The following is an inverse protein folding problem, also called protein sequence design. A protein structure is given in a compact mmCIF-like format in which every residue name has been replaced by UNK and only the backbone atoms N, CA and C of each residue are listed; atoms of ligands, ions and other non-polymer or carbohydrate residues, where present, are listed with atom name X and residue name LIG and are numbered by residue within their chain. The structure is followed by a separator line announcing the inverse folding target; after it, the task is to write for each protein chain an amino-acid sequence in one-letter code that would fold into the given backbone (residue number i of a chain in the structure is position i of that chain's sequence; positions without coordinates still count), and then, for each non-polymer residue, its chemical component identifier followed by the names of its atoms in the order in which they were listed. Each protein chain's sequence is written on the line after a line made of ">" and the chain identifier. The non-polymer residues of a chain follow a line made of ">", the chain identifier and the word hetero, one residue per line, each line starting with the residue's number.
data_IF_625660456012
#
_entry.id   IF_625660456012
#
_cell.length_a   1.000
_cell.length_b   1.000
_cell.length_c   1.000
_cell.angle_alpha   90.00
_cell.angle_beta   90.00
_cell.angle_gamma   90.00
#
_symmetry.space_group_name_H-M   'P 1'
#
loop_
_entity.id
_entity.type
_entity.pdbx_description
1 polymer ?
#
# COMPACT_ATOMS: atom_id res chain seq x y z
N UNK A 1 -40.23 -33.31 -1.29
CA UNK A 1 -38.98 -34.12 -1.22
C UNK A 1 -38.10 -33.75 -2.13
N UNK A 2 -37.89 -32.17 -2.19
CA UNK A 2 -37.17 -31.51 -3.02
C UNK A 2 -36.16 -30.48 -2.09
N UNK A 3 -36.28 -31.10 -0.79
CA UNK A 3 -35.13 -30.28 0.37
C UNK A 3 -33.70 -30.44 -0.17
N UNK A 4 -33.58 -31.28 -0.78
CA UNK A 4 -32.17 -31.76 -0.60
C UNK A 4 -31.15 -30.61 -1.94
N UNK A 5 -32.18 -30.32 -3.38
CA UNK A 5 -31.95 -29.03 -4.04
C UNK A 5 -31.79 -28.05 -3.63
N UNK A 6 -32.11 -27.48 -2.47
CA UNK A 6 -31.88 -25.87 -2.09
C UNK A 6 -30.80 -25.75 -1.38
N UNK A 7 -30.38 -27.08 -0.54
CA UNK A 7 -29.23 -27.00 0.51
C UNK A 7 -28.18 -26.71 -0.22
N UNK A 8 -28.08 -27.78 -1.71
CA UNK A 8 -26.64 -27.09 -2.81
C UNK A 8 -26.76 -25.49 -3.36
N UNK A 9 -27.67 -25.53 -3.51
CA UNK A 9 -27.74 -23.86 -3.95
C UNK A 9 -26.88 -22.99 -2.83
N UNK A 10 -27.40 -22.85 -1.87
CA UNK A 10 -27.09 -22.40 -0.80
C UNK A 10 -25.79 -22.71 0.16
N UNK A 11 -25.14 -23.60 -0.65
CA UNK A 11 -24.02 -24.19 -0.15
C UNK A 11 -22.91 -23.70 -1.44
N UNK A 12 -23.07 -23.61 -2.06
CA UNK A 12 -22.46 -22.46 -3.33
C UNK A 12 -22.63 -21.34 -3.46
N UNK A 13 -23.66 -20.69 -2.91
CA UNK A 13 -23.58 -18.97 -2.35
C UNK A 13 -22.76 -18.46 -1.33
N UNK A 14 -22.70 -19.61 -0.72
CA UNK A 14 -21.76 -19.12 0.21
C UNK A 14 -20.30 -19.72 0.57
N UNK A 15 -20.01 -20.07 -0.86
CA UNK A 15 -18.49 -20.43 -1.25
C UNK A 15 -18.21 -19.30 -2.37
N UNK A 16 -18.69 -18.27 -2.98
CA UNK A 16 -18.37 -16.60 -3.38
C UNK A 16 -17.23 -16.22 -2.94
N UNK A 17 -16.35 -16.43 -3.26
CA UNK A 17 -14.48 -15.84 -3.01
C UNK A 17 -14.68 -14.49 -2.64
N UNK A 18 -15.13 -13.90 -1.25
CA UNK A 18 -15.09 -12.74 -0.53
C UNK A 18 -13.90 -12.72 -0.72
N UNK A 19 -12.93 -11.69 -1.83
CA UNK A 19 -11.84 -11.12 -1.57
C UNK A 19 -11.45 -10.18 -0.35
N UNK A 20 -10.29 -10.68 0.16
CA UNK A 20 -9.88 -10.54 1.75
C UNK A 20 -8.79 -9.26 1.32
N UNK A 21 -9.07 -8.39 2.29
CA UNK A 21 -8.27 -7.30 2.62
C UNK A 21 -7.20 -7.60 3.49
N UNK A 22 -5.65 -7.22 2.93
CA UNK A 22 -4.38 -7.75 3.51
C UNK A 22 -4.12 -6.63 4.47
N UNK A 23 -3.65 -5.81 5.58
CA UNK A 23 -3.00 -5.45 6.47
C UNK A 23 -1.43 -5.57 5.95
N UNK A 24 -0.61 -4.35 4.88
CA UNK A 24 0.44 -4.28 4.62
C UNK A 24 1.32 -3.61 5.77
N UNK A 25 0.48 -2.75 6.53
CA UNK A 25 1.35 -1.55 7.12
C UNK A 25 0.40 -0.84 7.74
N UNK A 26 0.63 -0.74 9.26
CA UNK A 26 -0.11 0.14 10.22
C UNK A 26 0.86 0.80 11.17
N UNK A 27 0.05 2.25 11.66
CA UNK A 27 0.48 3.02 12.54
C UNK A 27 2.21 3.29 12.63
N UNK A 28 2.51 3.91 11.49
CA UNK A 28 3.93 4.06 11.03
C UNK A 28 4.16 5.39 11.87
N UNK A 29 3.63 5.87 12.60
CA UNK A 29 4.07 6.55 13.77
C UNK A 29 5.29 8.08 12.58
N UNK A 30 6.23 8.49 13.07
CA UNK A 30 6.80 9.61 12.93
C UNK A 30 8.62 9.17 12.46
N UNK A 31 8.30 7.94 12.19
CA UNK A 31 9.43 6.89 11.72
C UNK A 31 9.78 7.56 10.38
N UNK A 32 11.34 8.09 10.16
CA UNK A 32 11.68 8.35 9.10
C UNK A 32 11.25 7.49 7.62
N UNK A 33 11.76 6.33 7.22
CA UNK A 33 11.77 5.39 6.75
C UNK A 33 11.35 3.66 7.42
N UNK A 34 10.48 3.58 6.76
CA UNK A 34 9.68 2.25 6.81
C UNK A 34 9.24 1.41 5.87
N UNK A 35 9.61 0.09 5.85
CA UNK A 35 9.68 -1.25 5.19
C UNK A 35 8.54 -1.79 6.17
N UNK A 36 7.33 -2.70 5.17
CA UNK A 36 6.48 -3.26 5.61
C UNK A 36 6.70 -4.81 5.38
N UNK A 37 6.22 -5.38 6.32
CA UNK A 37 6.56 -7.16 6.52
C UNK A 37 6.20 -7.96 4.88
N UNK A 38 7.06 -7.88 4.39
CA UNK A 38 6.46 -8.39 3.15
C UNK A 38 4.82 -9.74 3.07
N UNK A 39 3.93 -9.45 2.39
CA UNK A 39 2.83 -10.42 2.42
C UNK A 39 2.76 -11.05 1.18
N UNK A 40 1.82 -12.40 0.88
CA UNK A 40 1.98 -13.04 -0.08
C UNK A 40 0.78 -12.64 -1.07
N UNK A 41 1.16 -12.48 -2.16
CA UNK A 41 0.60 -12.06 -3.74
C UNK A 41 0.19 -13.13 -4.44
N UNK A 42 -0.60 -12.60 -5.61
CA UNK A 42 -1.44 -13.62 -6.47
C UNK A 42 -0.86 -14.86 -6.61
N UNK A 43 0.64 -14.39 -7.53
CA UNK A 43 1.41 -15.47 -7.72
C UNK A 43 1.26 -16.92 -6.82
N UNK A 44 1.42 -15.80 -6.01
CA UNK A 44 1.86 -17.08 -4.47
C UNK A 44 0.53 -18.38 -4.69
N UNK A 45 -0.31 -17.59 -4.88
CA UNK A 45 -1.32 -18.66 -4.56
C UNK A 45 -2.30 -19.67 -5.98
N UNK A 46 -1.33 -18.75 -7.02
CA UNK A 46 -1.36 -19.65 -8.30
C UNK A 46 -2.54 -18.67 -8.86
N UNK A 47 -2.76 -17.32 -8.75
CA UNK A 47 -4.28 -16.78 -9.05
C UNK A 47 -3.37 -16.34 -10.34
N UNK A 48 -4.39 -15.60 -11.14
CA UNK A 48 -4.04 -15.29 -12.87
C UNK A 48 -4.23 -13.52 -13.10
N UNK A 49 -5.37 -13.45 -12.05
CA UNK A 49 -6.26 -12.10 -12.63
C UNK A 49 -4.95 -10.91 -12.35
N UNK A 50 -4.15 -10.94 -11.43
CA UNK A 50 -3.22 -9.94 -11.08
C UNK A 50 -3.04 -8.52 -11.20
N UNK A 51 -4.43 -8.47 -10.28
CA UNK A 51 -5.14 -7.02 -10.30
C UNK A 51 -5.28 -6.80 -9.00
N UNK A 52 -4.56 -5.44 -8.61
CA UNK A 52 -4.31 -5.45 -7.11
C UNK A 52 -4.82 -3.77 -6.69
N UNK A 53 -5.38 -3.76 -5.87
CA UNK A 53 -6.16 -2.36 -5.15
C UNK A 53 -5.21 -2.40 -3.59
N UNK A 54 -4.68 -0.99 -3.31
CA UNK A 54 -3.83 -1.08 -1.90
C UNK A 54 -4.74 0.49 -1.92
N UNK A 55 -5.37 0.66 -0.36
CA UNK A 55 -5.81 1.71 -0.20
C UNK A 55 -4.90 2.17 1.21
N UNK A 56 -4.99 3.34 1.31
CA UNK A 56 -3.90 4.07 1.91
C UNK A 56 -4.61 5.22 3.18
N UNK A 57 -4.55 5.02 4.02
CA UNK A 57 -5.11 5.81 5.04
C UNK A 57 -3.76 6.79 5.80
N UNK A 58 -4.14 8.02 5.20
CA UNK A 58 -2.62 8.72 6.36
C UNK A 58 -3.48 10.15 6.70
N UNK A 59 -2.96 10.85 8.03
CA UNK A 59 -2.79 11.68 9.11
C UNK A 59 -1.77 12.54 8.82
N UNK A 60 -2.14 13.66 8.15
CA UNK A 60 -1.25 14.71 8.06
C UNK A 60 0.48 14.11 7.48
N UNK A 61 -0.19 13.62 6.66
CA UNK A 61 1.45 12.72 6.22
C UNK A 61 2.66 13.41 5.56
N UNK A 62 3.76 13.63 5.18
CA UNK A 62 4.86 14.01 4.62
C UNK A 62 5.65 13.18 4.22
N UNK A 63 5.75 12.82 2.99
CA UNK A 63 6.43 11.55 2.83
C UNK A 63 6.36 10.84 1.66
N UNK A 64 7.04 9.76 0.94
CA UNK A 64 6.60 8.73 -0.03
C UNK A 64 6.14 7.89 0.53
N UNK A 65 5.13 7.08 -0.50
CA UNK A 65 4.45 5.62 -0.09
C UNK A 65 4.83 5.15 -1.70
N UNK A 66 5.02 4.01 -1.02
CA UNK A 66 5.57 3.08 -2.55
C UNK A 66 4.97 1.75 -2.01
N UNK A 67 5.59 0.93 -3.12
CA UNK A 67 4.76 -0.65 -3.48
C UNK A 67 6.35 -1.42 -3.86
N UNK A 68 6.88 -2.41 -3.26
CA UNK A 68 7.51 -3.38 -3.79
C UNK A 68 7.08 -4.44 -4.14
N UNK A 69 7.29 -5.05 -5.25
CA UNK A 69 7.52 -6.62 -5.43
C UNK A 69 8.64 -7.79 -5.61
N UNK A 70 8.03 -8.97 -5.54
CA UNK A 70 8.99 -9.88 -5.49
C UNK A 70 8.55 -11.39 -6.67
N UNK A 71 9.05 -11.78 -7.32
CA UNK A 71 8.88 -12.93 -7.95
C UNK A 71 9.62 -14.69 -7.30
N UNK A 72 10.61 -13.91 -5.84
CA UNK A 72 11.34 -15.15 -5.32
C UNK A 72 10.27 -15.81 -4.27
N UNK A 73 10.22 -16.66 -4.00
CA UNK A 73 9.48 -17.23 -2.49
C UNK A 73 10.76 -17.06 -1.15
N UNK A 74 11.82 -16.70 -1.24
CA UNK A 74 12.88 -16.06 -0.49
C UNK A 74 13.60 -14.95 -0.91
N UNK A 75 13.11 -14.09 -1.02
CA UNK A 75 13.97 -12.98 -1.50
C UNK A 75 15.10 -12.74 -0.86
N UNK A 76 16.09 -11.81 -1.23
CA UNK A 76 17.22 -11.28 -1.14
C UNK A 76 17.01 -9.88 -1.28
N UNK A 77 17.68 -8.78 -0.84
CA UNK A 77 17.32 -7.50 -0.96
C UNK A 77 17.14 -7.16 -2.46
N UNK A 78 18.18 -7.44 -2.92
CA UNK A 78 18.32 -7.16 -3.86
C UNK A 78 17.05 -8.24 -5.43
N UNK A 79 16.20 -8.94 -4.91
CA UNK A 79 15.01 -9.55 -5.57
C UNK A 79 13.84 -8.65 -5.75
N UNK A 80 13.97 -7.56 -4.76
CA UNK A 80 13.20 -6.61 -4.87
C UNK A 80 13.09 -5.24 -5.57
N UNK A 81 11.97 -5.40 -6.46
CA UNK A 81 11.51 -4.15 -7.48
C UNK A 81 10.44 -3.19 -7.06
N UNK A 82 10.58 -1.76 -7.51
CA UNK A 82 9.59 -1.09 -7.35
C UNK A 82 8.69 -1.31 -8.18
N UNK A 83 7.49 -1.06 -7.88
CA UNK A 83 6.08 -1.06 -8.61
C UNK A 83 5.74 0.03 -8.65
N UNK A 84 5.44 0.67 -10.00
CA UNK A 84 5.21 1.55 -10.80
C UNK A 84 3.88 2.13 -10.30
N UNK A 85 3.38 3.17 -9.41
CA UNK A 85 1.95 3.56 -8.27
C UNK A 85 1.59 4.63 -8.83
N UNK A 86 2.70 5.49 -9.62
CA UNK A 86 2.50 6.95 -10.15
C UNK A 86 1.96 6.60 -12.00
N UNK A 87 0.82 6.50 -12.52
CA UNK A 87 1.15 5.91 -14.30
C UNK A 87 1.40 7.35 -15.08
N UNK A 88 1.49 8.94 -14.42
CA UNK A 88 1.43 9.81 -15.24
C UNK A 88 2.97 10.32 -14.43
N UNK A 89 3.69 8.96 -14.11
CA UNK A 89 4.75 9.75 -13.56
C UNK A 89 6.31 9.90 -14.41
N UNK A 90 7.30 10.57 -14.25
CA UNK A 90 8.14 10.41 -14.51
C UNK A 90 9.09 9.04 -14.27
N UNK A 91 10.11 8.49 -14.96
CA UNK A 91 10.95 7.28 -14.66
C UNK A 91 10.92 6.99 -13.41
N UNK A 92 11.28 8.29 -12.56
CA UNK A 92 11.56 8.15 -11.01
C UNK A 92 10.81 7.86 -10.39
N UNK A 93 9.36 7.92 -10.53
CA UNK A 93 8.08 7.93 -9.12
C UNK A 93 8.28 6.45 -9.06
N UNK A 94 8.84 6.13 -8.31
CA UNK A 94 8.75 5.06 -7.45
C UNK A 94 8.18 5.14 -5.69
N UNK A 95 7.39 6.46 -5.86
CA UNK A 95 7.10 6.77 -5.08
C UNK A 95 5.34 8.08 -5.17
N UNK A 96 4.30 7.43 -4.53
CA UNK A 96 3.40 8.70 -4.10
C UNK A 96 4.01 9.63 -3.55
N UNK A 97 4.06 11.08 -3.90
CA UNK A 97 4.53 12.28 -2.76
C UNK A 97 3.40 12.62 -1.88
N UNK A 98 3.71 12.57 -0.85
CA UNK A 98 2.47 14.00 0.14
C UNK A 98 3.50 14.50 0.87
N UNK A 99 2.61 16.12 0.23
CA UNK A 99 1.27 15.63 0.48
C UNK A 99 1.30 15.64 -1.19
N UNK A 100 0.29 15.47 -1.92
CA UNK A 100 -0.17 14.99 -3.19
C UNK A 100 -0.20 16.18 -4.10
N UNK A 101 -1.10 17.21 -3.87
CA UNK A 101 -0.50 18.62 -4.22
C UNK A 101 -0.30 19.79 -2.91
N UNK A 102 1.49 19.92 -3.55
CA UNK A 102 2.08 21.03 -2.80
C UNK A 102 1.58 22.08 -1.94
N UNK A 103 0.70 22.37 -2.86
CA UNK A 103 0.39 24.06 -3.07
C UNK A 103 -1.36 23.77 -2.29
N UNK A 104 -1.50 22.68 -1.80
CA UNK A 104 -3.07 22.42 -1.56
C UNK A 104 -3.13 20.87 -0.24
N UNK A 105 -1.92 20.93 0.64
CA UNK A 105 -2.29 20.15 1.35
C UNK A 105 -3.78 20.46 2.15
N UNK A 106 -3.97 18.85 2.46
CA UNK A 106 -5.28 18.51 3.23
C UNK A 106 -5.73 18.23 4.60
N UNK A 107 -4.04 18.11 5.20
CA UNK A 107 -3.96 17.73 6.16
C UNK A 107 -3.27 18.99 7.06
N UNK A 108 -2.97 19.17 8.56
CA UNK A 108 -2.41 20.12 9.40
C UNK A 108 -1.35 20.44 9.26
N UNK A 109 -0.39 21.16 9.06
CA UNK A 109 1.09 21.36 9.32
C UNK A 109 1.82 20.95 7.98
N UNK A 110 1.30 21.34 6.63
CA UNK A 110 1.86 20.57 5.43
C UNK A 110 1.68 19.18 4.94
N UNK A 111 1.04 18.85 5.69
CA UNK A 111 1.32 17.35 5.44
C UNK A 111 -0.37 17.43 4.77
N UNK A 112 -0.71 15.91 4.53
CA UNK A 112 -2.33 15.44 3.88
C UNK A 112 -3.22 14.43 5.06
N UNK A 113 -3.84 14.70 4.71
CA UNK A 113 -5.03 13.61 5.88
C UNK A 113 -5.94 13.08 4.83
N UNK A 114 -6.09 12.02 4.89
CA UNK A 114 -7.42 11.46 3.87
C UNK A 114 -7.41 9.76 3.07
N UNK A 115 -7.61 9.51 2.40
CA UNK A 115 -7.55 7.88 2.02
C UNK A 115 -7.18 8.20 0.56
N UNK A 116 -6.58 7.25 -0.01
CA UNK A 116 -6.35 6.69 -1.97
C UNK A 116 -6.30 6.05 -1.88
N UNK A 117 -6.90 5.21 -3.01
CA UNK A 117 -6.57 3.57 -4.17
C UNK A 117 -5.64 4.13 -5.13
N UNK A 118 -4.74 2.98 -4.93
CA UNK A 118 -3.73 2.53 -5.93
C UNK A 118 -3.75 1.42 -6.51
N UNK A 119 -4.46 0.80 -7.69
CA UNK A 119 -4.35 0.08 -8.51
C UNK A 119 -3.26 0.19 -9.68
N UNK A 120 -2.88 -1.15 -9.39
CA UNK A 120 -2.07 -1.58 -10.36
C UNK A 120 -2.39 -3.27 -10.79
N UNK A 121 -1.24 -3.78 -11.91
CA UNK A 121 -0.96 -5.40 -12.47
C UNK A 121 -0.25 -5.37 -12.44
N UNK A 122 0.10 -6.85 -11.89
CA UNK A 122 1.17 -8.43 -11.92
C UNK A 122 0.92 -9.00 -10.99
N UNK A 123 1.09 -10.40 -11.56
CA UNK A 123 1.42 -11.36 -10.35
C UNK A 123 2.74 -11.35 -9.83
N UNK A 124 2.55 -11.34 -8.47
CA UNK A 124 3.92 -11.38 -7.46
C UNK A 124 3.74 -12.09 -6.35
N UNK A 125 5.00 -12.63 -5.91
CA UNK A 125 4.66 -13.75 -5.10
C UNK A 125 4.88 -13.16 -3.60
N UNK A 126 5.57 -11.81 -3.93
CA UNK A 126 5.68 -11.56 -2.42
C UNK A 126 5.74 -9.66 -2.62
N UNK A 127 4.71 -9.09 -1.76
CA UNK A 127 4.40 -7.79 -1.87
C UNK A 127 4.56 -6.70 -1.07
N UNK A 128 5.23 -5.93 -0.52
CA UNK A 128 5.11 -5.06 0.51
C UNK A 128 5.00 -3.52 0.39
N UNK A 129 4.76 -2.69 1.46
CA UNK A 129 4.90 -1.44 1.27
C UNK A 129 6.00 -0.51 1.86
N UNK A 130 6.18 0.47 1.65
CA UNK A 130 7.29 1.13 2.03
C UNK A 130 7.29 2.44 1.99
N UNK A 131 7.62 3.24 3.23
CA UNK A 131 7.50 4.44 3.47
C UNK A 131 9.12 5.28 3.10
N UNK A 132 9.31 6.75 2.63
CA UNK A 132 10.44 7.22 2.51
C UNK A 132 10.42 8.70 2.19
N UNK A 133 11.40 8.98 3.54
CA UNK A 133 11.59 10.37 3.34
C UNK A 133 12.53 11.21 3.14
N UNK A 134 13.40 10.63 2.74
CA UNK A 134 15.17 10.63 2.35
C UNK A 134 15.16 11.84 1.26
N UNK A 135 14.03 11.67 0.60
CA UNK A 135 13.96 13.12 -0.32
C UNK A 135 13.30 14.40 0.55
N UNK A 136 12.49 14.29 1.35
CA UNK A 136 12.55 15.60 2.15
C UNK A 136 13.91 15.95 3.02
N UNK A 137 14.28 17.72 2.53
CA UNK A 137 15.04 18.37 3.63
C UNK A 137 14.53 18.66 4.66
N UNK A 138 15.29 17.99 5.55
CA UNK A 138 14.57 18.79 7.02
C UNK A 138 15.21 20.19 7.18
N UNK A 139 14.25 21.14 7.73
CA UNK A 139 14.42 22.45 7.35
C UNK A 139 15.48 22.87 8.71
N UNK A 140 16.57 23.45 8.43
CA UNK A 140 18.05 23.03 9.04
C UNK A 140 17.90 24.23 10.19
N UNK A 141 16.94 24.75 10.76
CA UNK A 141 16.65 25.80 11.84
C UNK A 141 15.38 25.62 12.65
N UNK A 142 14.71 24.56 12.49
CA UNK A 142 13.26 24.40 13.53
C UNK A 142 13.38 23.14 14.07
N UNK A 143 12.61 23.95 15.51
CA UNK A 143 12.10 22.61 16.19
C UNK A 143 11.60 21.51 16.06
N UNK A 144 11.51 20.94 14.58
CA UNK A 144 9.45 20.62 13.90
C UNK A 144 9.87 19.35 14.93
N UNK A 145 9.14 18.78 15.86
CA UNK A 145 8.73 17.47 16.34
C UNK A 145 8.25 16.71 15.63
N UNK A 146 8.52 15.40 15.88
CA UNK A 146 8.50 14.27 14.83
C UNK A 146 7.05 14.02 14.68
N UNK A 147 6.15 14.48 15.20
CA UNK A 147 4.63 14.73 14.70
C UNK A 147 4.04 15.67 13.64
N UNK A 148 5.51 16.89 13.09
CA UNK A 148 4.62 17.08 12.26
C UNK A 148 4.98 16.44 10.32
N UNK A 149 5.76 15.28 10.76
CA UNK A 149 5.50 14.52 9.64
C UNK A 149 4.86 13.72 9.21
N UNK A 150 3.65 13.18 10.36
CA UNK A 150 2.50 12.57 10.26
C UNK A 150 2.58 10.99 10.20
N UNK A 151 1.82 10.39 9.94
CA UNK A 151 1.88 9.17 9.99
C UNK A 151 0.58 8.25 8.44
N UNK A 152 1.59 7.07 8.25
CA UNK A 152 0.19 6.04 7.70
C UNK A 152 -0.10 5.51 8.83
N UNK A 153 -1.70 5.92 8.91
CA UNK A 153 -2.72 4.73 9.88
C UNK A 153 -2.29 3.37 8.93
N UNK A 154 -3.01 3.03 7.81
CA UNK A 154 -3.04 1.36 6.97
C UNK A 154 -2.82 1.62 6.28
N UNK A 155 -2.07 0.94 5.38
CA UNK A 155 -2.31 0.34 4.32
C UNK A 155 -2.87 -0.94 3.86
N UNK A 156 -4.23 -1.33 3.16
CA UNK A 156 -4.77 -2.82 3.15
C UNK A 156 -4.37 -2.95 1.55
N UNK A 157 -3.87 -4.22 1.41
CA UNK A 157 -4.31 -4.68 0.04
C UNK A 157 -5.32 -5.83 -0.21
N UNK A 158 -6.22 -5.38 -1.74
CA UNK A 158 -6.99 -6.07 -1.60
C UNK A 158 -6.68 -7.50 -3.04
N UNK A 159 -6.42 -8.79 -2.84
CA UNK A 159 -5.98 -9.59 -3.39
C UNK A 159 -7.42 -10.44 -4.37
#
# INVERSE_FOLDING_TARGET
>A
MNGGFLINNKAKRNNMAIRKSILMMTNTGTQWNVVGEPIRGDAYYGYTDGIHTVQVVYQNFVGGFGLQGTLALDPKPEDWFWIKVNPDGDVNTQFIPFPVDPYAPTGANGGDTGSLAITFIGNFVLLRAVISRDYIQPPVNTSWGAWQWGQIDKALLSL
#
